data_IF_882655441549
#
_entry.id   IF_882655441549
#
_cell.length_a   1.000
_cell.length_b   1.000
_cell.length_c   1.000
_cell.angle_alpha   90.00
_cell.angle_beta   90.00
_cell.angle_gamma   90.00
#
_symmetry.space_group_name_H-M   'P 1'
#
loop_
_entity.id
_entity.type
_entity.pdbx_description
1 polymer ?
#
# COMPACT_ATOMS: atom_id res chain seq x y z
N UNK A 1 23.75 -9.13 40.85
CA UNK A 1 22.58 -9.51 42.01
C UNK A 1 22.94 -11.14 42.46
N UNK A 2 23.47 -10.84 43.74
CA UNK A 2 23.40 -12.32 44.62
C UNK A 2 22.39 -12.88 45.07
N UNK A 3 22.16 -13.48 45.05
CA UNK A 3 20.69 -14.12 45.64
C UNK A 3 20.98 -15.64 46.82
N UNK A 4 19.92 -15.06 48.07
CA UNK A 4 19.58 -16.59 48.30
C UNK A 4 19.42 -17.83 48.12
N UNK A 5 19.06 -19.08 48.70
CA UNK A 5 18.50 -20.09 48.34
C UNK A 5 17.07 -20.51 47.83
N UNK A 6 16.57 -19.26 49.31
CA UNK A 6 14.88 -18.79 48.72
C UNK A 6 14.78 -17.73 47.80
N UNK A 7 15.54 -17.03 47.28
CA UNK A 7 15.41 -16.16 45.95
C UNK A 7 15.52 -14.82 46.32
N UNK A 8 15.96 -14.60 47.57
CA UNK A 8 15.60 -13.16 48.61
C UNK A 8 17.38 -12.53 47.68
N UNK A 9 17.29 -11.36 47.25
CA UNK A 9 18.33 -10.90 46.72
C UNK A 9 19.15 -10.18 48.10
N UNK A 10 20.40 -10.38 48.18
CA UNK A 10 21.13 -10.39 49.29
C UNK A 10 22.32 -8.94 48.78
N UNK A 11 22.66 -9.37 47.86
CA UNK A 11 23.40 -8.04 47.09
C UNK A 11 23.37 -7.79 45.91
N UNK A 12 23.22 -6.42 45.94
CA UNK A 12 23.35 -5.57 44.08
C UNK A 12 24.72 -4.89 43.80
N UNK A 13 25.23 -5.96 42.63
CA UNK A 13 26.67 -5.44 42.39
C UNK A 13 26.72 -4.25 41.67
N UNK A 14 26.23 -4.13 40.64
CA UNK A 14 25.71 -2.66 40.08
C UNK A 14 24.62 -2.59 39.20
N UNK A 15 23.50 -2.22 39.29
CA UNK A 15 22.29 -1.35 38.19
C UNK A 15 22.57 -0.59 37.41
N UNK A 16 22.55 -0.73 35.86
CA UNK A 16 22.38 0.48 35.09
C UNK A 16 21.02 0.52 35.13
N UNK A 17 20.41 1.80 35.30
CA UNK A 17 18.86 2.44 35.59
C UNK A 17 18.80 1.52 34.46
N UNK A 18 17.03 1.64 33.60
CA UNK A 18 16.53 1.04 32.48
C UNK A 18 15.84 2.69 32.10
N UNK A 19 16.18 2.74 30.78
CA UNK A 19 15.53 3.76 30.29
C UNK A 19 14.66 3.84 29.69
N UNK A 20 13.38 4.53 29.98
CA UNK A 20 12.02 4.47 29.16
C UNK A 20 11.92 4.86 28.22
N UNK A 21 11.58 3.32 27.21
CA UNK A 21 11.28 3.54 25.59
C UNK A 21 10.52 4.61 25.07
N UNK A 22 10.84 4.84 24.27
CA UNK A 22 10.00 6.57 23.16
C UNK A 22 8.88 5.60 22.96
N UNK A 23 7.72 6.89 22.81
CA UNK A 23 6.29 6.90 22.14
C UNK A 23 6.42 6.71 20.76
N UNK A 24 6.05 6.16 19.98
CA UNK A 24 5.91 6.28 18.71
C UNK A 24 4.34 7.20 18.14
N UNK A 25 4.21 8.73 17.88
CA UNK A 25 3.11 8.66 16.86
C UNK A 25 2.88 8.12 15.09
N UNK A 26 2.24 7.84 15.08
CA UNK A 26 2.20 7.46 13.88
C UNK A 26 1.37 8.68 12.99
N UNK A 27 1.24 8.84 11.39
CA UNK A 27 0.27 9.36 10.99
C UNK A 27 -1.46 8.86 10.30
N UNK A 28 -0.97 7.73 10.89
CA UNK A 28 -2.66 6.91 10.63
C UNK A 28 -3.76 7.67 11.39
N UNK A 29 -4.51 7.91 10.73
CA UNK A 29 -6.18 7.98 11.19
C UNK A 29 -7.01 6.98 11.54
N UNK A 30 -7.21 6.47 12.82
CA UNK A 30 -7.64 5.11 13.18
C UNK A 30 -9.53 5.15 12.44
N UNK A 31 -9.48 6.46 12.30
CA UNK A 31 -11.43 6.00 11.78
C UNK A 31 -11.04 5.82 10.35
N UNK A 32 -10.00 6.72 9.80
CA UNK A 32 -9.97 6.33 8.10
C UNK A 32 -8.88 4.92 7.94
N UNK A 33 -8.46 4.32 9.05
CA UNK A 33 -7.99 3.37 8.91
C UNK A 33 -9.35 2.14 9.01
N UNK A 34 -10.16 2.17 9.86
CA UNK A 34 -11.01 1.30 9.98
C UNK A 34 -12.39 1.29 8.78
N UNK A 35 -12.19 2.29 8.47
CA UNK A 35 -13.16 2.72 7.05
C UNK A 35 -12.84 1.99 5.69
N UNK A 36 -11.24 2.37 6.12
CA UNK A 36 -10.35 1.49 4.39
C UNK A 36 -10.59 0.26 4.58
N UNK A 37 -10.35 -0.67 5.95
CA UNK A 37 -10.47 -1.67 6.17
C UNK A 37 -11.64 -2.81 5.71
N UNK A 38 -12.60 -2.07 6.59
CA UNK A 38 -14.02 -2.27 6.25
C UNK A 38 -14.63 -2.53 4.88
N UNK A 39 -14.59 -1.35 4.14
CA UNK A 39 -14.92 -1.06 2.77
C UNK A 39 -13.55 -2.58 1.61
N UNK A 40 -12.73 -2.20 2.21
CA UNK A 40 -11.75 -3.15 1.34
C UNK A 40 -12.29 -4.40 2.08
N UNK A 41 -12.54 -5.01 3.18
CA UNK A 41 -12.69 -6.86 3.62
C UNK A 41 -14.21 -6.93 2.86
N UNK A 42 -14.82 -5.46 2.64
CA UNK A 42 -16.52 -6.17 1.85
C UNK A 42 -16.27 -6.24 0.45
N UNK A 43 -15.68 -5.60 -0.19
CA UNK A 43 -15.02 -5.27 -1.21
C UNK A 43 -14.20 -6.73 -1.86
N UNK A 44 -13.32 -7.52 -1.33
CA UNK A 44 -12.70 -8.83 -1.14
C UNK A 44 -13.34 -9.85 -1.65
N UNK A 45 -14.28 -9.89 0.04
CA UNK A 45 -15.11 -10.67 0.12
C UNK A 45 -16.33 -10.91 -1.03
N UNK A 46 -17.20 -10.18 -0.98
CA UNK A 46 -18.28 -9.41 -2.29
C UNK A 46 -17.81 -9.82 -3.94
N UNK A 47 -16.48 -9.57 -4.16
CA UNK A 47 -15.90 -10.48 -5.19
C UNK A 47 -15.59 -11.36 -5.59
N UNK A 48 -15.16 -12.42 -3.82
CA UNK A 48 -14.51 -13.64 -3.91
C UNK A 48 -12.67 -13.30 -4.89
N UNK A 49 -12.20 -12.23 -4.22
CA UNK A 49 -10.90 -12.70 -4.76
C UNK A 49 -10.27 -12.47 -3.64
N UNK A 50 -8.54 -12.79 -4.38
CA UNK A 50 -7.89 -13.42 -3.03
C UNK A 50 -7.25 -13.08 -2.43
N UNK A 51 -6.78 -11.82 -2.63
CA UNK A 51 -6.74 -11.02 -1.84
C UNK A 51 -6.99 -9.11 -2.37
N UNK A 52 -6.49 -8.07 -0.82
CA UNK A 52 -6.91 -7.02 -1.69
C UNK A 52 -5.38 -5.80 -1.00
N UNK A 53 -5.19 -4.81 -1.43
CA UNK A 53 -4.81 -3.75 -0.33
C UNK A 53 -5.29 -2.43 -1.16
N UNK A 54 -5.04 -1.31 0.07
CA UNK A 54 -5.62 -0.31 0.14
C UNK A 54 -4.45 0.84 1.03
N UNK A 55 -3.91 1.84 0.08
CA UNK A 55 -3.38 2.89 0.66
C UNK A 55 -4.05 4.79 0.42
N UNK A 56 -4.19 4.77 1.60
CA UNK A 56 -4.47 6.31 1.54
C UNK A 56 -3.65 7.54 2.23
N UNK A 57 -3.20 8.24 1.20
CA UNK A 57 -2.54 9.31 1.82
C UNK A 57 -2.74 10.70 1.44
N UNK A 58 -2.16 12.00 2.40
CA UNK A 58 -2.04 13.10 2.43
C UNK A 58 -1.25 13.37 1.21
N UNK A 59 -2.35 14.35 0.12
CA UNK A 59 -1.53 15.32 -1.19
C UNK A 59 -0.89 16.16 -0.55
N UNK A 60 -0.81 17.12 0.37
CA UNK A 60 -0.60 18.01 0.74
C UNK A 60 1.14 17.53 1.93
N UNK A 61 0.92 16.82 2.56
CA UNK A 61 1.88 16.18 3.71
C UNK A 61 2.83 14.94 2.60
N UNK A 62 2.23 14.57 2.34
CA UNK A 62 2.45 12.70 1.72
C UNK A 62 2.29 11.62 3.19
N UNK A 63 1.30 12.17 4.28
CA UNK A 63 1.65 11.78 5.45
C UNK A 63 0.32 10.24 4.73
N UNK A 64 0.73 8.87 5.16
CA UNK A 64 0.32 7.63 4.73
C UNK A 64 -1.30 7.77 6.27
N UNK A 65 -2.47 8.33 5.81
CA UNK A 65 -3.53 8.36 6.44
C UNK A 65 -4.00 7.35 7.02
N UNK A 66 -4.24 5.91 5.99
CA UNK A 66 -4.10 4.81 5.85
C UNK A 66 -4.04 3.58 5.23
N UNK A 67 -3.82 2.67 5.81
CA UNK A 67 -2.97 1.34 4.82
C UNK A 67 -3.79 -0.27 5.36
N UNK A 68 -4.14 -0.74 4.65
CA UNK A 68 -4.47 -2.22 4.79
C UNK A 68 -4.81 -3.08 3.80
N UNK A 69 -4.68 -4.50 3.83
CA UNK A 69 -4.32 -5.23 3.50
C UNK A 69 -5.64 -6.38 4.12
N UNK A 70 -5.97 -7.10 2.72
CA UNK A 70 -7.26 -8.48 3.14
C UNK A 70 -7.08 -9.27 2.34
N UNK A 71 -6.92 -10.43 2.77
CA UNK A 71 -6.86 -11.14 4.29
C UNK A 71 -5.90 -10.59 5.30
N UNK A 72 -6.44 -10.33 6.34
CA UNK A 72 -5.55 -9.76 7.46
C UNK A 72 -5.78 -11.00 9.18
N UNK A 73 -4.88 -10.67 10.10
CA UNK A 73 -4.94 -11.48 11.23
C UNK A 73 -4.70 -10.55 12.64
N UNK A 74 -4.89 -11.61 13.83
CA UNK A 74 -5.00 -10.52 14.90
C UNK A 74 -3.65 -10.62 15.82
N UNK A 75 -3.36 -9.00 15.89
CA UNK A 75 -1.59 -9.37 16.01
C UNK A 75 -1.64 -9.58 17.65
N UNK A 76 -2.69 -9.49 18.03
CA UNK A 76 -2.87 -10.06 19.29
C UNK A 76 -2.77 -11.90 19.85
N UNK A 77 -3.05 -12.34 18.70
CA UNK A 77 -3.15 -13.52 18.72
C UNK A 77 -2.76 -14.46 17.54
N UNK A 78 -1.40 -14.74 17.42
CA UNK A 78 -0.97 -15.86 15.90
C UNK A 78 -1.07 -16.81 16.19
N UNK A 79 -1.72 -18.04 16.61
CA UNK A 79 -1.80 -19.24 16.93
C UNK A 79 -2.83 -19.35 15.88
N UNK A 80 -2.23 -20.35 14.59
CA UNK A 80 -3.14 -20.57 13.36
C UNK A 80 -3.11 -19.73 11.97
N UNK A 81 -2.31 -18.78 12.44
CA UNK A 81 -2.19 -17.31 11.70
C UNK A 81 -1.68 -18.11 10.51
N UNK A 82 -1.70 -18.09 8.95
CA UNK A 82 -0.74 -18.26 8.11
C UNK A 82 0.04 -17.22 8.00
N UNK A 83 1.24 -17.60 7.07
CA UNK A 83 2.39 -16.75 6.83
C UNK A 83 1.78 -15.59 5.82
N UNK A 84 1.33 -16.06 4.67
CA UNK A 84 0.58 -15.36 3.67
C UNK A 84 -0.09 -14.14 4.23
N UNK A 85 -1.11 -14.55 5.26
CA UNK A 85 -1.75 -13.56 6.05
C UNK A 85 -1.02 -12.10 6.38
N UNK A 86 -0.19 -12.50 6.83
CA UNK A 86 0.81 -11.61 7.81
C UNK A 86 2.07 -10.42 6.65
N UNK A 87 1.45 -10.87 5.34
CA UNK A 87 1.84 -10.55 4.78
C UNK A 87 1.61 -8.90 4.35
N UNK A 88 2.62 -7.88 4.32
CA UNK A 88 1.83 -5.96 4.23
C UNK A 88 1.72 -6.03 2.52
N UNK A 89 1.24 -6.43 1.91
CA UNK A 89 1.11 -6.40 0.60
C UNK A 89 1.31 -5.26 -0.15
N UNK A 90 0.82 -4.20 0.28
CA UNK A 90 0.98 -2.87 -0.04
C UNK A 90 2.42 -2.31 -0.25
N UNK A 91 3.21 -3.05 0.71
CA UNK A 91 5.11 -2.72 0.57
C UNK A 91 5.71 -3.62 -0.34
N UNK A 92 5.08 -5.14 0.13
CA UNK A 92 5.98 -6.38 -0.15
C UNK A 92 5.88 -6.78 -2.03
N UNK A 93 4.53 -6.62 -2.39
CA UNK A 93 3.84 -6.68 -3.07
C UNK A 93 4.08 -6.10 -4.54
N UNK A 94 4.52 -6.27 -5.69
CA UNK A 94 4.94 -5.67 -7.05
C UNK A 94 3.63 -6.38 -8.45
N UNK A 95 3.20 -5.02 -8.97
CA UNK A 95 2.52 -5.65 -9.93
C UNK A 95 2.64 -4.68 -10.62
N UNK A 96 2.01 -4.96 -12.14
CA UNK A 96 2.41 -3.85 -13.25
C UNK A 96 1.28 -2.55 -12.71
N UNK A 97 1.82 -1.35 -13.29
CA UNK A 97 0.68 -0.27 -12.38
C UNK A 97 -0.49 -0.34 -13.63
N UNK A 98 -0.20 -0.80 -14.85
CA UNK A 98 -1.34 -0.77 -16.45
C UNK A 98 -1.54 0.35 -16.26
N UNK A 99 -3.13 0.78 -16.52
CA UNK A 99 -3.57 2.01 -16.71
C UNK A 99 -3.19 3.53 -15.62
N UNK A 100 -2.73 2.89 -14.73
CA UNK A 100 -2.52 3.94 -13.99
C UNK A 100 -1.45 4.76 -14.22
N UNK A 101 -0.30 4.32 -15.60
CA UNK A 101 0.84 5.27 -15.33
C UNK A 101 0.53 6.48 -16.62
N UNK A 102 -0.49 5.91 -17.34
CA UNK A 102 -1.07 6.80 -18.22
C UNK A 102 -1.11 8.32 -18.33
N UNK A 103 -1.37 9.00 -17.15
CA UNK A 103 -1.28 10.08 -16.70
C UNK A 103 -0.20 10.63 -16.93
N UNK A 104 0.87 9.85 -16.29
CA UNK A 104 2.59 10.40 -16.50
C UNK A 104 2.81 10.74 -18.04
N UNK A 105 2.62 9.82 -18.75
CA UNK A 105 2.79 9.82 -20.12
C UNK A 105 2.24 10.79 -21.07
N UNK A 106 0.80 11.15 -20.95
CA UNK A 106 0.50 12.83 -21.38
C UNK A 106 0.82 14.12 -20.63
N UNK A 107 1.70 13.99 -19.54
CA UNK A 107 1.88 14.83 -18.59
C UNK A 107 3.61 15.28 -18.89
N UNK A 108 4.14 14.24 -19.50
CA UNK A 108 5.47 14.28 -20.09
C UNK A 108 5.49 14.74 -21.71
N UNK A 109 4.29 14.51 -22.20
CA UNK A 109 3.72 15.07 -24.19
C UNK A 109 4.03 16.17 -23.72
N UNK A 110 2.74 16.45 -22.43
CA UNK A 110 2.35 18.07 -22.58
C UNK A 110 3.46 18.94 -22.51
N UNK A 111 4.44 18.84 -21.12
CA UNK A 111 5.31 19.28 -20.66
C UNK A 111 6.58 19.61 -21.45
N UNK A 112 7.05 18.57 -22.57
CA UNK A 112 8.02 18.87 -23.95
C UNK A 112 7.61 19.40 -25.34
N UNK A 113 6.38 19.45 -24.91
CA UNK A 113 5.65 20.30 -25.96
C UNK A 113 5.21 19.43 -27.53
N UNK A 114 5.16 18.21 -27.25
CA UNK A 114 4.99 17.38 -28.48
C UNK A 114 3.84 17.21 -28.68
N UNK A 115 2.65 17.65 -27.87
CA UNK A 115 1.02 17.58 -28.16
C UNK A 115 0.84 19.03 -27.03
N UNK A 116 -0.34 19.43 -27.52
CA UNK A 116 -0.75 19.86 -26.85
C UNK A 116 -2.43 19.83 -26.54
N UNK A 117 -3.17 20.56 -25.50
CA UNK A 117 -5.03 20.36 -25.19
C UNK A 117 -5.39 20.34 -26.99
N UNK A 118 -5.19 21.08 -27.65
CA UNK A 118 -5.95 20.78 -28.53
C UNK A 118 -5.75 19.87 -29.72
N UNK A 119 -4.58 18.72 -29.47
CA UNK A 119 -4.14 17.80 -30.54
C UNK A 119 -4.93 17.04 -30.41
N UNK A 120 -5.31 16.73 -31.73
CA UNK A 120 -6.34 15.52 -31.90
C UNK A 120 -5.05 14.51 -33.09
N UNK A 121 -5.07 13.27 -32.42
CA UNK A 121 -4.93 11.89 -32.15
C UNK A 121 -5.18 11.08 -33.06
N UNK A 122 -4.56 10.24 -34.31
CA UNK A 122 -5.27 8.99 -34.64
C UNK A 122 -5.16 7.81 -34.12
N UNK A 123 -6.25 7.60 -33.34
CA UNK A 123 -5.93 6.51 -32.76
C UNK A 123 -6.60 4.83 -32.46
N UNK A 124 -6.76 4.69 -34.21
CA UNK A 124 -7.02 3.38 -34.72
C UNK A 124 -6.13 2.26 -34.76
N UNK A 125 -6.61 1.44 -34.07
CA UNK A 125 -5.45 -0.02 -33.91
C UNK A 125 -4.42 0.10 -35.34
N UNK A 126 -2.87 -0.34 -34.30
CA UNK A 126 -1.68 -0.11 -35.83
C UNK A 126 -1.34 -1.02 -34.91
N UNK A 127 -0.07 -1.56 -36.02
CA UNK A 127 1.07 -2.85 -35.59
C UNK A 127 2.28 -1.89 -35.20
N UNK A 128 3.42 -2.57 -34.20
CA UNK A 128 4.64 -2.20 -34.29
C UNK A 128 5.29 -3.40 -34.06
N UNK A 129 6.35 -3.96 -35.19
CA UNK A 129 7.06 -5.22 -35.41
C UNK A 129 6.14 -6.77 -35.25
N UNK A 130 4.56 -6.54 -35.78
CA UNK A 130 3.86 -7.42 -35.58
C UNK A 130 2.72 -7.68 -34.75
N UNK A 131 3.26 -7.03 -33.29
CA UNK A 131 2.21 -6.40 -32.13
C UNK A 131 1.18 -6.20 -32.58
N UNK A 132 -0.14 -5.95 -32.36
CA UNK A 132 -1.16 -5.02 -32.04
C UNK A 132 -1.74 -4.34 -30.92
N UNK A 133 -1.19 -2.96 -31.20
CA UNK A 133 -1.75 -1.52 -30.30
C UNK A 133 -2.96 -1.48 -30.30
N UNK A 134 -4.30 -1.74 -29.28
CA UNK A 134 -5.52 -0.98 -29.62
C UNK A 134 -6.18 -1.19 -28.12
N UNK A 135 -7.32 -0.34 -28.08
CA UNK A 135 -8.22 0.31 -27.32
C UNK A 135 -9.30 -0.92 -27.02
N UNK A 136 -9.81 -0.78 -25.91
CA UNK A 136 -11.41 -1.57 -25.78
C UNK A 136 -11.85 -1.27 -26.81
N UNK A 137 -12.74 0.04 -27.22
CA UNK A 137 -13.37 0.38 -27.65
C UNK A 137 -12.28 0.80 -29.22
N UNK A 138 -12.93 0.67 -30.44
CA UNK A 138 -12.24 1.71 -31.75
C UNK A 138 -12.93 3.51 -31.34
N UNK A 139 -11.87 3.91 -31.36
CA UNK A 139 -12.03 4.94 -31.93
C UNK A 139 -11.31 5.85 -32.92
N UNK A 140 -11.51 6.88 -33.32
CA UNK A 140 -11.04 7.21 -34.82
C UNK A 140 -10.38 8.00 -34.34
N UNK A 141 -10.31 9.17 -33.56
CA UNK A 141 -9.35 10.06 -32.77
C UNK A 141 -9.92 10.47 -31.49
N UNK A 142 -8.94 10.96 -30.78
CA UNK A 142 -8.82 11.35 -29.51
C UNK A 142 -8.14 13.06 -29.38
N UNK A 143 -8.75 13.68 -28.76
CA UNK A 143 -7.78 15.04 -28.15
C UNK A 143 -7.05 14.46 -26.54
#
# INVERSE_FOLDING_TARGET
MRKDRYGRVIEDISSTDSQAAHNLALSIDERLQALVYRELNNAVAFNKAESGSAVLVDVNTGEVLAMANSPSYNPNNFAGTAKDTMRNRAITDVFEPGSTVKPMVVMTALQRGIVNENTVLNTVPYRINGHEIKDVARYSELT
#
